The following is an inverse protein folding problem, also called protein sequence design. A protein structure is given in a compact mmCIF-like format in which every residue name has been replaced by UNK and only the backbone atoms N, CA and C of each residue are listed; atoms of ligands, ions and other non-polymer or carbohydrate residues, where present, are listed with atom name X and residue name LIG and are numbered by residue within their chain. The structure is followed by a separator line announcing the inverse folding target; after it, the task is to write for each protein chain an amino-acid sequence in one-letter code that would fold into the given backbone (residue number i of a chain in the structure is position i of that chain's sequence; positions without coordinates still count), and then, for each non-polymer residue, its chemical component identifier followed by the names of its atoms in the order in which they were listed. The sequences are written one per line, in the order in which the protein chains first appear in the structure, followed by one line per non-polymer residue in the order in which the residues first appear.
data_IF_933412861502
#
_entry.id   IF_933412861502
#
_cell.length_a   1.000
_cell.length_b   1.000
_cell.length_c   1.000
_cell.angle_alpha   90.00
_cell.angle_beta   90.00
_cell.angle_gamma   90.00
#
_symmetry.space_group_name_H-M   'P 1'
#
loop_
_entity.id
_entity.type
_entity.pdbx_description
1 polymer ?
#
# COMPACT_ATOMS: atom_id res chain seq x y z
N UNK A 1 0.09 63.91 65.26
CA UNK A 1 0.51 62.45 64.23
C UNK A 1 -0.48 62.03 64.17
N UNK A 2 -0.67 62.02 62.51
CA UNK A 2 -1.26 61.77 61.58
C UNK A 2 -1.07 60.60 60.12
N UNK A 3 -1.75 59.67 60.44
CA UNK A 3 -1.33 58.31 59.60
C UNK A 3 -1.76 58.29 58.64
N UNK A 4 -1.44 58.60 57.42
CA UNK A 4 -1.99 58.88 55.62
C UNK A 4 -2.02 56.70 55.50
N UNK A 5 -3.10 56.50 55.30
CA UNK A 5 -3.17 55.33 54.30
C UNK A 5 -2.90 55.35 53.02
N UNK A 6 -2.01 54.34 52.29
CA UNK A 6 -2.34 54.13 51.25
C UNK A 6 -3.26 54.01 50.48
N UNK A 7 -3.50 55.22 48.99
CA UNK A 7 -4.46 54.59 48.43
C UNK A 7 -4.24 53.27 47.05
N UNK A 8 -4.97 52.65 47.12
CA UNK A 8 -4.93 51.01 46.30
C UNK A 8 -5.70 51.48 45.03
N UNK A 9 -4.34 51.65 43.91
CA UNK A 9 -5.09 52.03 42.48
C UNK A 9 -5.93 50.33 42.43
N UNK A 10 -6.72 50.26 41.71
CA UNK A 10 -7.49 49.20 41.05
C UNK A 10 -7.23 49.21 39.46
N UNK A 11 -6.15 48.76 38.96
CA UNK A 11 -5.67 48.74 37.52
C UNK A 11 -6.59 47.44 36.58
N UNK A 12 -8.19 47.99 36.31
CA UNK A 12 -8.89 46.97 35.75
C UNK A 12 -8.66 46.70 33.86
N UNK A 13 -7.78 45.17 34.20
CA UNK A 13 -7.49 44.68 32.95
C UNK A 13 -8.65 44.66 31.93
N UNK A 14 -8.61 45.37 30.84
CA UNK A 14 -9.56 44.80 29.54
C UNK A 14 -8.79 43.73 28.68
N UNK A 15 -9.76 42.47 28.82
CA UNK A 15 -9.32 40.99 28.28
C UNK A 15 -10.04 41.37 26.78
N UNK A 16 -9.46 41.81 25.78
CA UNK A 16 -10.03 41.91 24.48
C UNK A 16 -9.99 40.47 24.18
N UNK A 17 -11.05 39.93 23.90
CA UNK A 17 -11.49 38.43 23.36
C UNK A 17 -11.08 38.73 21.67
N UNK A 18 -10.14 38.70 21.44
CA UNK A 18 -9.79 38.53 19.86
C UNK A 18 -10.44 37.52 19.16
N UNK A 19 -11.58 37.28 18.55
CA UNK A 19 -12.54 36.78 17.87
C UNK A 19 -11.89 36.51 16.22
N UNK A 20 -11.21 35.18 16.53
CA UNK A 20 -10.34 34.77 15.54
C UNK A 20 -11.79 34.31 13.90
N UNK A 21 -11.73 35.14 12.61
CA UNK A 21 -12.29 34.38 12.33
C UNK A 21 -12.42 33.13 11.33
N UNK A 22 -13.18 32.36 11.99
CA UNK A 22 -13.12 30.61 11.15
C UNK A 22 -13.21 30.94 10.01
N UNK A 23 -12.27 30.71 8.85
CA UNK A 23 -12.29 30.43 7.56
C UNK A 23 -12.78 29.31 7.12
N UNK A 24 -13.90 29.43 6.63
CA UNK A 24 -14.57 28.04 6.14
C UNK A 24 -13.90 27.55 4.55
N UNK A 25 -12.98 26.26 4.68
CA UNK A 25 -12.61 26.14 3.35
C UNK A 25 -11.07 26.04 2.84
N UNK A 26 -10.06 25.72 4.01
CA UNK A 26 -9.06 24.79 3.38
C UNK A 26 -9.40 23.25 3.37
N UNK A 27 -10.25 22.90 2.32
CA UNK A 27 -10.32 21.38 1.67
C UNK A 27 -8.74 20.58 2.02
N UNK A 28 -8.37 20.26 2.45
CA UNK A 28 -7.13 18.94 2.93
C UNK A 28 -7.26 18.70 1.72
N UNK A 29 -6.67 18.75 0.35
CA UNK A 29 -6.19 18.18 -0.54
C UNK A 29 -5.62 17.17 0.14
N UNK A 30 -6.31 16.13 -0.06
CA UNK A 30 -5.41 14.65 0.45
C UNK A 30 -4.07 14.57 -0.56
N UNK A 31 -2.85 14.93 0.23
CA UNK A 31 -1.82 14.42 -0.94
C UNK A 31 -1.80 13.24 -1.23
N UNK A 32 -2.08 12.88 -2.70
CA UNK A 32 -1.94 11.65 -3.16
C UNK A 32 -0.04 11.56 -3.12
N UNK A 33 0.35 10.37 -3.06
CA UNK A 33 1.53 9.61 -3.15
C UNK A 33 1.77 9.83 -4.33
N UNK A 34 2.61 10.43 -5.20
CA UNK A 34 3.37 10.44 -6.62
C UNK A 34 4.24 9.40 -6.50
N UNK A 35 4.62 8.33 -7.23
CA UNK A 35 5.45 7.70 -7.84
C UNK A 35 5.17 5.87 -7.45
N UNK A 36 5.96 5.55 -7.18
CA UNK A 36 5.29 3.89 -6.70
C UNK A 36 5.21 3.83 -5.35
N UNK A 37 3.74 3.57 -5.52
CA UNK A 37 2.77 3.21 -4.23
C UNK A 37 3.10 1.42 -4.00
N UNK A 38 3.44 0.80 -2.94
CA UNK A 38 3.71 -0.97 -2.55
C UNK A 38 2.24 -1.09 -2.45
N UNK A 39 1.44 -2.04 -3.84
CA UNK A 39 0.81 -2.69 -3.61
C UNK A 39 0.88 -3.95 -2.44
N UNK A 40 1.57 -4.44 -2.64
CA UNK A 40 1.85 -6.06 -2.12
C UNK A 40 3.77 -6.54 -2.32
N UNK A 41 3.81 -7.48 -2.04
CA UNK A 41 5.18 -8.47 -1.96
C UNK A 41 4.82 -10.20 -2.10
N UNK A 42 6.03 -10.40 -3.32
CA UNK A 42 6.19 -11.70 -3.21
C UNK A 42 7.08 -12.24 -2.18
N UNK A 43 7.50 -12.96 -1.53
CA UNK A 43 8.53 -13.35 -0.15
C UNK A 43 9.32 -14.80 -1.08
N UNK A 44 10.07 -15.78 -0.65
CA UNK A 44 10.60 -17.17 -0.61
C UNK A 44 11.20 -17.67 0.09
N UNK A 45 10.81 -18.97 0.62
CA UNK A 45 11.59 -19.40 1.43
C UNK A 45 13.05 -19.68 1.51
N UNK A 46 14.01 -19.67 0.30
CA UNK A 46 15.06 -19.95 0.04
C UNK A 46 15.43 -19.06 -0.81
N UNK A 47 14.83 -17.41 -0.87
CA UNK A 47 15.58 -16.38 -1.58
C UNK A 47 14.77 -14.57 -0.09
N UNK A 48 16.37 -14.52 0.05
CA UNK A 48 16.14 -13.25 0.81
C UNK A 48 15.36 -11.99 -0.03
N UNK A 49 15.58 -12.08 -1.36
CA UNK A 49 14.85 -11.04 -2.17
C UNK A 49 13.91 -10.92 -2.30
N UNK A 50 13.10 -9.75 -2.30
CA UNK A 50 11.55 -9.81 -2.69
C UNK A 50 11.15 -9.33 -3.83
N UNK A 51 10.21 -9.63 -4.47
CA UNK A 51 9.54 -9.02 -5.75
C UNK A 51 8.46 -8.33 -5.28
N UNK A 52 8.52 -7.15 -5.44
CA UNK A 52 7.43 -5.51 -5.15
C UNK A 52 6.11 -5.63 -6.44
N UNK A 53 5.59 -5.37 -5.99
CA UNK A 53 4.23 -4.95 -6.98
C UNK A 53 4.07 -3.66 -6.11
N UNK A 54 4.08 -2.61 -7.21
CA UNK A 54 3.94 -1.46 -7.33
C UNK A 54 2.64 -0.44 -8.02
N UNK A 55 1.44 0.21 -7.07
CA UNK A 55 0.91 0.83 -8.13
C UNK A 55 2.13 1.97 -8.75
N UNK A 56 1.99 2.55 -10.00
CA UNK A 56 2.66 4.09 -10.73
C UNK A 56 1.32 4.80 -10.65
N UNK A 57 1.71 5.81 -9.36
CA UNK A 57 0.59 7.04 -9.46
C UNK A 57 1.17 8.34 -10.01
N UNK A 58 -0.27 8.96 -10.39
CA UNK A 58 0.75 10.43 -11.10
C UNK A 58 0.61 11.16 -9.97
N UNK A 59 1.25 12.40 -10.37
CA UNK A 59 0.69 13.59 -9.06
C UNK A 59 -0.54 14.26 -9.19
N UNK A 60 -1.66 13.50 -9.92
CA UNK A 60 -3.14 13.66 -9.99
C UNK A 60 -3.91 12.55 -8.77
N UNK A 61 -3.16 11.32 -8.72
CA UNK A 61 -3.43 9.97 -7.78
C UNK A 61 -4.15 9.36 -9.40
N UNK A 62 -4.32 9.56 -10.01
CA UNK A 62 -4.60 8.58 -11.06
C UNK A 62 -3.04 7.32 -10.91
N UNK A 63 -3.83 6.28 -12.08
CA UNK A 63 -2.73 5.25 -12.72
C UNK A 63 -2.31 5.62 -13.61
N UNK A 64 -0.42 5.36 -14.00
CA UNK A 64 -0.13 5.70 -15.57
C UNK A 64 -1.14 4.19 -16.38
N UNK A 65 -1.90 4.57 -17.02
CA UNK A 65 -3.51 3.78 -18.45
C UNK A 65 -2.37 2.67 -19.00
N UNK A 66 -1.30 3.11 -18.89
CA UNK A 66 -0.24 2.31 -19.90
C UNK A 66 0.40 1.13 -19.03
N UNK A 67 1.03 1.18 -17.93
CA UNK A 67 1.30 0.49 -17.14
C UNK A 67 1.31 0.89 -15.69
N UNK A 68 -0.14 0.48 -15.06
CA UNK A 68 -0.81 0.82 -13.65
C UNK A 68 -0.05 -0.06 -12.31
N UNK A 69 0.91 -0.94 -13.11
CA UNK A 69 1.63 -1.73 -11.82
C UNK A 69 3.02 -1.84 -12.19
N UNK A 70 3.76 -1.67 -11.30
CA UNK A 70 5.10 -2.15 -11.46
C UNK A 70 5.68 -3.05 -11.24
N UNK A 71 6.35 -4.43 -11.19
CA UNK A 71 7.08 -5.56 -10.94
C UNK A 71 8.26 -4.84 -10.79
N UNK A 72 9.22 -5.43 -9.88
CA UNK A 72 10.81 -5.44 -9.55
C UNK A 72 10.89 -6.09 -8.36
N UNK A 73 12.18 -6.68 -8.71
CA UNK A 73 13.07 -7.29 -7.22
C UNK A 73 13.48 -5.93 -6.17
N UNK A 74 13.51 -5.96 -5.43
CA UNK A 74 14.31 -5.14 -3.97
C UNK A 74 15.20 -6.11 -3.44
N UNK A 75 16.72 -6.17 -3.64
CA UNK A 75 17.32 -6.84 -3.33
C UNK A 75 18.11 -6.80 -1.64
N UNK A 76 16.90 -7.16 -1.15
CA UNK A 76 17.37 -7.51 0.32
C UNK A 76 18.53 -7.90 1.03
N UNK A 77 19.23 -8.88 0.03
CA UNK A 77 20.42 -9.81 0.55
C UNK A 77 21.44 -8.23 0.50
N UNK A 78 21.67 -7.40 -0.01
CA UNK A 78 22.84 -6.61 -0.40
C UNK A 78 22.84 -5.46 -0.24
N UNK A 79 21.85 -4.12 -0.86
CA UNK A 79 22.17 -2.65 -0.21
C UNK A 79 20.17 -2.50 -0.39
N UNK A 80 19.68 -3.05 -0.77
CA UNK A 80 17.88 -2.66 -0.91
C UNK A 80 17.50 -2.26 -1.81
N UNK A 81 18.54 -2.33 -3.48
CA UNK A 81 18.55 -1.42 -4.74
C UNK A 81 17.43 -2.45 -5.42
N UNK A 82 16.13 -1.78 -6.18
CA UNK A 82 15.81 -2.16 -7.55
C UNK A 82 16.05 -2.80 -8.40
N UNK A 83 15.73 -3.98 -8.87
CA UNK A 83 16.41 -4.42 -10.20
C UNK A 83 15.24 -5.04 -11.08
N UNK A 84 14.96 -4.55 -12.42
CA UNK A 84 13.45 -4.87 -13.33
C UNK A 84 13.86 -6.83 -13.61
N UNK A 85 12.60 -7.37 -13.28
CA UNK A 85 12.27 -8.95 -13.79
C UNK A 85 13.16 -8.83 -15.33
N UNK A 86 13.71 -9.82 -15.33
CA UNK A 86 14.32 -10.91 -16.70
C UNK A 86 12.81 -10.51 -17.65
N UNK A 87 13.12 -10.71 -18.72
CA UNK A 87 11.98 -11.41 -19.86
C UNK A 87 11.51 -12.71 -19.63
N UNK A 88 12.28 -14.06 -18.63
CA UNK A 88 11.50 -14.76 -18.41
C UNK A 88 10.95 -15.05 -16.84
N UNK A 89 11.79 -14.08 -16.35
CA UNK A 89 10.86 -13.58 -14.70
C UNK A 89 9.41 -13.08 -15.21
N UNK A 90 8.97 -12.20 -16.27
CA UNK A 90 8.04 -11.58 -16.73
C UNK A 90 7.31 -12.67 -17.02
N UNK A 91 7.47 -13.53 -18.03
CA UNK A 91 6.72 -14.42 -18.82
C UNK A 91 6.33 -15.50 -17.64
N UNK A 92 6.72 -15.91 -17.45
CA UNK A 92 6.88 -17.42 -16.42
C UNK A 92 6.03 -17.40 -15.16
N UNK A 93 7.11 -16.36 -14.49
CA UNK A 93 6.27 -16.05 -12.89
C UNK A 93 5.88 -14.67 -12.14
N UNK A 94 6.70 -13.86 -12.31
CA UNK A 94 6.44 -13.00 -11.39
C UNK A 94 5.76 -11.51 -12.71
N UNK A 95 5.80 -11.86 -14.00
CA UNK A 95 4.96 -10.65 -14.71
C UNK A 95 3.18 -10.48 -14.00
N UNK A 96 2.73 -9.19 -14.41
CA UNK A 96 1.60 -8.80 -14.12
C UNK A 96 1.06 -8.05 -15.47
N UNK A 97 -0.14 -8.45 -15.98
CA UNK A 97 -0.90 -7.33 -16.46
C UNK A 97 -2.10 -6.97 -15.82
N UNK A 98 -2.52 -5.64 -16.49
CA UNK A 98 -3.40 -4.85 -16.06
C UNK A 98 -4.32 -4.54 -17.25
N UNK A 99 -5.54 -5.00 -16.68
CA UNK A 99 -6.72 -4.20 -17.61
C UNK A 99 -7.55 -2.81 -17.24
N UNK A 100 -7.84 -2.07 -17.77
CA UNK A 100 -8.50 -1.01 -16.79
C UNK A 100 -9.92 -1.41 -17.07
N UNK A 101 -11.05 -1.31 -16.00
CA UNK A 101 -11.90 -2.10 -15.89
C UNK A 101 -13.06 -0.35 -15.16
N UNK A 102 -13.28 0.21 -15.17
CA UNK A 102 -14.33 1.56 -15.07
C UNK A 102 -13.33 2.30 -14.21
N UNK A 103 -13.13 2.99 -13.28
CA UNK A 103 -12.12 3.22 -12.19
C UNK A 103 -11.03 2.63 -11.78
N UNK A 104 -11.17 1.10 -11.85
CA UNK A 104 -10.38 0.16 -11.20
C UNK A 104 -9.77 -0.45 -12.29
N UNK A 105 -8.84 -1.59 -11.92
CA UNK A 105 -8.03 -2.62 -13.08
C UNK A 105 -8.10 -3.86 -12.92
N UNK A 106 -8.24 -4.49 -13.31
CA UNK A 106 -8.23 -6.21 -13.09
C UNK A 106 -6.79 -6.66 -13.78
N UNK A 107 -6.03 -7.52 -12.61
CA UNK A 107 -4.97 -7.28 -12.42
C UNK A 107 -4.50 -9.16 -12.80
N UNK A 108 -4.17 -9.39 -12.92
CA UNK A 108 -3.49 -10.81 -13.32
C UNK A 108 -1.69 -10.85 -12.81
N UNK A 109 -1.82 -12.08 -12.55
CA UNK A 109 -0.10 -12.61 -12.33
C UNK A 109 0.31 -13.63 -13.28
N UNK A 110 1.21 -13.46 -13.94
CA UNK A 110 2.10 -15.04 -14.53
C UNK A 110 1.68 -15.74 -13.62
N UNK A 111 2.25 -16.81 -13.06
CA UNK A 111 1.77 -17.69 -12.00
C UNK A 111 0.76 -18.34 -11.37
N UNK A 112 -0.59 -17.50 -11.34
CA UNK A 112 -1.56 -17.30 -10.55
C UNK A 112 -2.57 -16.73 -11.47
N UNK A 113 -2.85 -16.83 -12.98
CA UNK A 113 -3.62 -15.79 -13.73
C UNK A 113 -5.55 -16.12 -13.51
N UNK A 114 -5.51 -17.35 -12.89
CA UNK A 114 -6.73 -17.81 -12.40
C UNK A 114 -7.04 -17.04 -10.76
N UNK A 115 -6.01 -16.27 -9.96
CA UNK A 115 -6.98 -15.51 -8.65
C UNK A 115 -7.05 -13.89 -9.02
N UNK A 116 -8.12 -13.76 -9.09
CA UNK A 116 -8.54 -12.68 -9.73
C UNK A 116 -7.96 -11.51 -8.59
N UNK A 117 -7.04 -10.81 -8.89
CA UNK A 117 -6.86 -9.11 -8.47
C UNK A 117 -7.24 -7.94 -9.20
N UNK A 118 -8.19 -6.75 -7.99
CA UNK A 118 -8.60 -5.98 -8.23
C UNK A 118 -7.62 -4.87 -7.93
N UNK A 119 -7.12 -3.35 -8.61
CA UNK A 119 -6.55 -2.56 -8.31
C UNK A 119 -7.90 -1.58 -8.12
N UNK A 120 -7.93 -1.15 -6.60
CA UNK A 120 -8.90 -0.07 -6.35
C UNK A 120 -8.66 1.28 -5.76
N UNK A 121 -8.47 2.13 -5.62
CA UNK A 121 -8.95 3.71 -4.74
C UNK A 121 -9.38 3.43 -3.90
N UNK A 122 -9.24 3.02 -2.56
CA UNK A 122 -9.73 3.02 -1.28
C UNK A 122 -9.41 4.22 -0.53
N UNK A 123 -10.04 5.28 -0.32
CA UNK A 123 -9.93 6.49 0.36
C UNK A 123 -8.73 7.25 0.25
N UNK A 124 -8.48 7.56 -1.26
CA UNK A 124 -7.15 8.17 -1.52
C UNK A 124 -6.17 7.25 -1.84
N UNK A 125 -6.18 6.28 -1.56
CA UNK A 125 -4.91 4.60 -1.41
C UNK A 125 -5.12 3.83 -2.31
N UNK A 126 -4.24 3.18 -3.41
CA UNK A 126 -4.58 2.61 -4.48
C UNK A 126 -3.99 1.04 -3.64
N UNK A 127 -5.07 -0.37 -3.45
CA UNK A 127 -4.94 -1.24 -3.03
C UNK A 127 -4.97 -2.58 -4.01
N UNK A 128 -4.41 -3.71 -3.55
CA UNK A 128 -4.92 -4.89 -4.48
C UNK A 128 -5.81 -5.74 -3.83
N UNK A 129 -6.89 -5.93 -4.15
CA UNK A 129 -8.15 -6.54 -3.49
C UNK A 129 -7.98 -7.89 -4.28
N UNK A 130 -8.01 -8.92 -3.28
CA UNK A 130 -9.03 -10.38 -3.77
C UNK A 130 -9.86 -10.94 -2.47
N UNK A 131 -9.80 -12.56 -3.07
CA UNK A 131 -10.58 -13.09 -1.82
C UNK A 131 -9.63 -13.82 -1.12
N UNK A 132 -9.51 -13.54 0.03
CA UNK A 132 -8.69 -14.99 1.19
C UNK A 132 -9.75 -15.44 1.56
N UNK A 133 -9.82 -17.08 1.71
CA UNK A 133 -10.59 -17.89 2.26
C UNK A 133 -11.94 -17.18 1.98
N UNK A 134 -12.43 -16.74 0.50
CA UNK A 134 -13.60 -16.47 0.31
C UNK A 134 -13.85 -15.18 0.64
N UNK A 135 -13.21 -14.11 1.44
CA UNK A 135 -13.56 -13.23 2.04
C UNK A 135 -12.56 -11.85 1.15
N UNK A 136 -13.24 -11.32 1.06
CA UNK A 136 -12.32 -9.58 0.37
C UNK A 136 -11.24 -9.50 1.19
N UNK A 137 -10.30 -8.93 0.61
CA UNK A 137 -9.35 -8.78 1.47
C UNK A 137 -7.76 -7.77 0.44
N UNK A 138 -7.67 -6.87 0.87
CA UNK A 138 -6.65 -6.08 0.56
C UNK A 138 -4.99 -6.71 0.70
N UNK A 139 -4.42 -7.44 -0.10
CA UNK A 139 -3.52 -8.52 -0.60
C UNK A 139 -2.26 -7.49 -0.28
N UNK A 140 -1.51 -8.01 1.03
CA UNK A 140 0.32 -7.41 1.35
C UNK A 140 0.87 -8.07 1.02
N UNK A 141 1.00 -9.57 1.10
CA UNK A 141 2.33 -10.74 1.03
C UNK A 141 1.82 -11.72 0.25
N UNK A 142 3.26 -12.45 -0.25
CA UNK A 142 2.68 -13.74 -0.86
C UNK A 142 3.86 -14.35 -0.47
N UNK A 143 3.98 -15.41 0.57
CA UNK A 143 4.85 -15.81 1.19
C UNK A 143 4.96 -17.66 0.16
N UNK A 144 5.95 -17.83 -0.43
CA UNK A 144 6.02 -19.23 -1.11
C UNK A 144 7.30 -20.02 -1.10
N UNK A 145 6.34 -21.16 -0.04
CA UNK A 145 7.33 -21.93 0.32
C UNK A 145 7.92 -22.86 -0.77
N UNK A 146 9.11 -23.26 -0.90
CA UNK A 146 9.95 -23.89 -1.92
C UNK A 146 10.89 -25.71 -1.60
N UNK A 147 10.79 -26.27 -2.14
CA UNK A 147 11.38 -27.06 -2.43
C UNK A 147 12.57 -27.37 -3.24
N UNK A 148 13.69 -27.74 -2.70
CA UNK A 148 15.18 -28.17 -3.64
C UNK A 148 14.33 -29.74 -4.65
N UNK A 149 14.94 -29.43 -5.80
CA UNK A 149 14.52 -30.35 -6.82
C UNK A 149 14.58 -30.40 -7.80
N UNK A 150 15.65 -30.65 -8.38
CA UNK A 150 16.36 -30.74 -10.04
C UNK A 150 16.26 -29.31 -10.67
N UNK A 151 16.09 -28.78 -11.81
CA UNK A 151 16.60 -27.79 -12.47
C UNK A 151 16.04 -26.81 -11.74
N UNK A 152 14.97 -26.49 -11.63
CA UNK A 152 13.95 -25.06 -10.86
C UNK A 152 13.34 -25.53 -9.76
N UNK A 153 13.12 -24.75 -8.32
CA UNK A 153 12.43 -25.23 -7.35
C UNK A 153 11.12 -25.61 -7.53
N UNK A 154 10.24 -26.67 -6.53
CA UNK A 154 9.54 -26.96 -6.77
C UNK A 154 8.49 -26.55 -5.63
N UNK A 155 7.08 -25.20 -5.86
CA UNK A 155 6.50 -24.98 -5.19
C UNK A 155 5.63 -26.09 -4.07
N UNK A 156 5.84 -25.74 -2.53
CA UNK A 156 5.28 -26.53 -1.47
C UNK A 156 3.95 -26.46 -1.57
N UNK A 157 3.99 -25.03 -0.95
CA UNK A 157 2.76 -24.07 -0.15
C UNK A 157 3.22 -23.00 -0.55
N UNK A 158 1.43 -21.98 -0.24
CA UNK A 158 1.55 -20.45 -0.94
C UNK A 158 0.32 -19.91 0.24
N UNK A 159 1.16 -19.24 1.48
CA UNK A 159 0.64 -18.56 1.99
C UNK A 159 0.12 -16.78 1.72
N UNK A 160 -0.96 -16.69 1.73
CA UNK A 160 -1.34 -15.33 1.53
C UNK A 160 -1.65 -14.58 2.16
N UNK A 161 -1.12 -13.17 2.17
CA UNK A 161 -1.63 -12.42 3.53
C UNK A 161 -2.33 -11.15 3.46
N UNK A 162 -3.16 -10.31 4.01
CA UNK A 162 -3.92 -9.46 3.82
C UNK A 162 -4.58 -8.71 5.09
N UNK A 163 -5.46 -8.10 4.69
CA UNK A 163 -6.20 -7.06 5.65
C UNK A 163 -7.53 -7.35 4.73
N UNK A 164 -8.28 -8.08 5.93
CA UNK A 164 -10.23 -8.26 5.38
C UNK A 164 -10.43 -6.58 5.09
N UNK A 165 -11.20 -6.42 4.23
CA UNK A 165 -11.41 -4.88 3.58
C UNK A 165 -12.94 -4.77 4.72
N UNK A 166 -13.89 -5.68 5.33
CA UNK A 166 -14.43 -5.57 6.04
C UNK A 166 -14.48 -4.80 7.41
N UNK A 167 -13.44 -5.82 8.48
CA UNK A 167 -12.97 -5.80 9.43
C UNK A 167 -11.52 -4.98 9.67
N UNK A 168 -11.24 -4.94 8.53
CA UNK A 168 -9.67 -4.22 9.13
C UNK A 168 -8.57 -5.18 9.55
N UNK A 169 -9.03 -6.64 10.06
CA UNK A 169 -7.75 -7.18 10.57
C UNK A 169 -6.86 -8.20 9.53
N UNK A 170 -6.25 -8.81 10.11
CA UNK A 170 -5.56 -9.23 9.00
C UNK A 170 -5.84 -10.81 9.57
N UNK A 171 -5.77 -10.98 7.73
CA UNK A 171 -6.42 -12.52 7.24
C UNK A 171 -5.14 -13.13 6.59
N UNK A 172 -5.25 -14.36 6.64
CA UNK A 172 -4.10 -15.55 6.14
C UNK A 172 -5.19 -16.40 5.12
N UNK A 173 -4.17 -17.04 4.20
CA UNK A 173 -4.87 -18.23 3.69
C UNK A 173 -3.60 -18.83 3.02
N UNK A 174 -3.89 -20.61 3.40
CA UNK A 174 -2.68 -21.41 2.81
C UNK A 174 -3.35 -22.27 1.95
N UNK A 175 -2.22 -22.80 0.79
CA UNK A 175 -2.12 -23.11 0.08
C UNK A 175 -1.25 -24.48 0.03
N UNK A 176 -1.72 -25.50 -0.45
CA UNK A 176 -0.98 -26.66 -0.60
C UNK A 176 -1.06 -26.80 -2.25
N UNK A 177 0.39 -27.41 -2.58
CA UNK A 177 0.44 -27.68 -4.33
C UNK A 177 0.84 -29.14 -4.38
#
# INVERSE_FOLDING_TARGET
MSKRAPRRFFLAALAALAVLPVIPGLSEGTAHAEGLVTLFQIERSKNTNEIHYAAQVGKDGTLNAKEPVAAFWVMKAEDGRREGLTFMERKMAYGVDATANGADFDVKLAAAPERAIKLMNVGGRWRAQTLLNGKSAYLSRIFITTKEGGVMPTVVSIDLYGEDAASGKTIQEHVNK
#
